data_IF_425079496473
#
_entry.id   IF_425079496473
#
_cell.length_a   1.000
_cell.length_b   1.000
_cell.length_c   1.000
_cell.angle_alpha   90.00
_cell.angle_beta   90.00
_cell.angle_gamma   90.00
#
_symmetry.space_group_name_H-M   'P 1'
#
loop_
_entity.id
_entity.type
_entity.pdbx_description
1 polymer ?
#
# COMPACT_ATOMS: atom_id res chain seq x y z
N UNK A 1 -1.31 -7.73 1.40
CA UNK A 1 -1.77 -7.68 0.00
C UNK A 1 -3.11 -6.87 -0.17
N UNK A 2 -3.33 -6.29 -1.30
CA UNK A 2 -4.78 -6.54 -1.08
C UNK A 2 -5.81 -7.75 -0.59
N UNK A 3 -6.80 -7.60 -0.21
CA UNK A 3 -7.66 -8.60 -0.14
C UNK A 3 -6.94 -9.33 1.86
N UNK A 4 -6.00 -8.69 1.98
CA UNK A 4 -5.54 -9.19 3.52
C UNK A 4 -5.98 -8.24 4.60
N UNK A 5 -7.09 -6.87 4.03
CA UNK A 5 -6.76 -5.44 5.31
C UNK A 5 -8.09 -5.72 6.23
N UNK A 6 -8.88 -5.45 6.96
CA UNK A 6 -9.80 -5.38 7.46
C UNK A 6 -10.11 -3.78 7.20
N UNK A 7 -11.18 -3.65 5.74
CA UNK A 7 -11.12 -2.38 4.99
C UNK A 7 -12.15 -1.85 5.98
N UNK A 8 -13.50 -2.27 6.67
CA UNK A 8 -14.70 -1.28 6.92
C UNK A 8 -13.61 -0.75 8.67
N UNK A 9 -13.05 -1.50 9.23
CA UNK A 9 -12.62 -1.43 9.96
C UNK A 9 -11.40 0.07 9.68
N UNK A 10 -10.86 -0.09 8.52
CA UNK A 10 -9.87 1.34 8.43
C UNK A 10 -10.81 2.42 8.06
N UNK A 11 -11.75 2.21 7.40
CA UNK A 11 -12.63 3.23 6.84
C UNK A 11 -13.69 3.55 8.20
N UNK A 12 -13.84 3.05 9.05
CA UNK A 12 -14.51 3.34 10.24
C UNK A 12 -13.49 4.17 11.34
N UNK A 13 -12.57 3.91 11.62
CA UNK A 13 -11.07 4.97 11.85
C UNK A 13 -11.17 6.10 11.18
N UNK A 14 -11.21 5.97 9.46
CA UNK A 14 -10.77 7.21 8.88
C UNK A 14 -12.25 8.42 9.36
N UNK A 15 -13.24 7.88 9.43
CA UNK A 15 -14.10 8.59 9.92
C UNK A 15 -14.43 8.90 11.01
N UNK A 16 -14.40 8.27 12.01
CA UNK A 16 -14.10 9.05 13.12
C UNK A 16 -13.20 9.69 13.66
N UNK A 17 -11.91 9.40 12.52
CA UNK A 17 -10.93 11.07 12.98
C UNK A 17 -11.14 12.30 12.33
N UNK A 18 -11.84 12.13 10.81
CA UNK A 18 -12.71 12.81 9.90
C UNK A 18 -14.04 14.05 10.91
N UNK A 19 -14.22 13.28 11.43
CA UNK A 19 -15.25 13.58 12.39
C UNK A 19 -14.93 14.03 13.84
N UNK A 20 -13.65 14.06 14.06
CA UNK A 20 -13.15 14.73 15.29
C UNK A 20 -13.53 13.42 16.73
N UNK A 21 -14.33 12.45 16.50
CA UNK A 21 -14.77 11.59 17.34
C UNK A 21 -13.59 10.77 18.21
N UNK A 22 -13.67 10.02 18.95
CA UNK A 22 -12.78 9.13 19.21
C UNK A 22 -12.42 7.87 18.44
N UNK A 23 -11.14 7.81 18.08
CA UNK A 23 -11.23 6.09 17.37
C UNK A 23 -9.87 5.82 17.73
N UNK A 24 -9.80 4.53 18.09
CA UNK A 24 -9.12 3.48 17.97
C UNK A 24 -8.34 2.53 17.15
N UNK A 25 -7.41 3.15 17.18
CA UNK A 25 -6.35 2.29 16.16
C UNK A 25 -5.40 1.55 16.31
N UNK A 26 -5.56 0.05 15.60
CA UNK A 26 -5.05 -0.59 15.64
C UNK A 26 -3.31 -1.25 15.30
N UNK A 27 -2.85 -1.42 16.39
CA UNK A 27 -1.26 -2.12 16.24
C UNK A 27 -1.50 -3.59 16.15
N UNK A 28 -0.47 -3.72 14.75
CA UNK A 28 0.03 -4.48 14.14
C UNK A 28 1.40 -5.43 14.81
N UNK A 29 1.50 -6.32 15.06
CA UNK A 29 2.77 -6.76 15.24
C UNK A 29 3.33 -8.09 14.43
N UNK A 30 4.47 -7.92 13.79
CA UNK A 30 4.53 -8.31 12.98
C UNK A 30 5.46 -10.04 13.49
N UNK A 31 5.81 -9.90 15.05
CA UNK A 31 6.33 -11.00 15.40
C UNK A 31 5.10 -11.64 16.11
N UNK A 32 4.15 -11.54 16.15
CA UNK A 32 2.83 -12.58 15.94
C UNK A 32 2.11 -12.43 14.52
N UNK A 33 2.61 -12.00 13.86
CA UNK A 33 1.53 -11.91 12.66
C UNK A 33 0.13 -11.73 12.65
N UNK A 34 0.19 -10.82 13.98
CA UNK A 34 -1.46 -10.78 13.69
C UNK A 34 -2.01 -9.17 14.60
N UNK A 35 -2.79 -8.62 14.56
CA UNK A 35 -3.62 -7.33 15.37
C UNK A 35 -3.06 -7.50 16.73
N UNK A 36 -2.45 -6.73 17.50
CA UNK A 36 -2.26 -6.42 19.40
C UNK A 36 -3.97 -6.33 19.41
N UNK A 37 -3.75 -7.05 20.92
CA UNK A 37 -5.39 -6.92 21.81
C UNK A 37 -6.07 -5.43 21.39
N UNK A 38 -7.32 -5.55 21.99
CA UNK A 38 -7.53 -4.06 22.08
C UNK A 38 -7.45 -3.08 22.73
N UNK A 39 -6.60 -3.38 24.22
CA UNK A 39 -5.74 -2.60 25.17
C UNK A 39 -4.92 -2.38 24.32
N UNK A 40 -3.95 -2.82 23.53
CA UNK A 40 -3.15 -1.84 22.97
C UNK A 40 -2.93 -0.66 21.76
N UNK A 41 -4.27 -0.98 21.48
CA UNK A 41 -4.60 0.15 20.29
C UNK A 41 -4.71 1.39 20.82
N UNK A 42 -3.89 2.59 20.05
CA UNK A 42 -3.64 3.98 20.43
C UNK A 42 -5.16 4.26 20.06
N UNK A 43 -5.43 5.10 21.22
CA UNK A 43 -6.86 6.17 21.66
C UNK A 43 -6.16 7.46 20.89
N UNK A 44 -6.91 7.82 20.32
CA UNK A 44 -7.22 9.12 19.83
C UNK A 44 -8.38 9.71 19.94
N UNK A 45 -8.49 11.47 20.49
CA UNK A 45 -9.46 12.05 20.56
C UNK A 45 -9.49 13.84 20.33
N UNK A 46 -10.46 14.08 19.39
CA UNK A 46 -10.69 15.50 19.26
C UNK A 46 -10.30 15.74 17.82
N UNK A 47 -10.16 16.98 17.41
CA UNK A 47 -9.90 16.96 16.01
C UNK A 47 -8.45 16.99 15.46
N UNK A 48 -8.21 16.24 14.27
CA UNK A 48 -7.02 16.20 13.54
C UNK A 48 -7.13 17.16 12.20
N UNK A 49 -6.07 17.64 13.08
CA UNK A 49 -5.67 18.43 10.87
C UNK A 49 -5.43 17.81 9.87
N UNK A 50 -4.54 16.60 9.61
CA UNK A 50 -4.26 15.57 8.99
C UNK A 50 -4.14 14.39 9.44
N UNK A 51 -4.43 13.41 8.52
CA UNK A 51 -3.89 11.54 8.52
C UNK A 51 -3.52 11.69 7.49
N UNK A 52 -1.85 11.38 7.59
CA UNK A 52 -1.56 10.34 7.15
C UNK A 52 -1.92 9.04 7.06
N UNK A 53 -1.96 8.28 6.12
CA UNK A 53 -2.71 7.25 5.34
C UNK A 53 -1.95 6.75 4.56
N UNK A 54 -0.79 5.66 4.99
CA UNK A 54 -0.27 4.96 4.00
C UNK A 54 0.11 3.60 3.79
N UNK A 55 0.79 3.53 2.42
CA UNK A 55 0.69 1.74 1.85
C UNK A 55 0.85 1.67 1.14
N UNK A 56 1.83 0.64 0.80
CA UNK A 56 2.12 0.29 -1.04
C UNK A 56 1.36 0.10 -1.82
N UNK A 57 -0.02 -0.64 -1.46
CA UNK A 57 -0.85 -0.37 -2.60
C UNK A 57 -2.20 0.96 -2.16
N UNK A 58 -1.72 1.61 -1.50
CA UNK A 58 -3.31 3.04 -1.52
C UNK A 58 -2.82 3.58 -3.42
N UNK A 59 -4.27 3.53 -3.36
CA UNK A 59 -4.42 4.06 -4.89
C UNK A 59 -4.47 3.25 -5.97
N UNK A 60 -3.97 1.81 -5.84
CA UNK A 60 -4.18 1.20 -6.88
C UNK A 60 -5.51 0.53 -7.69
N UNK A 61 -5.46 0.71 -8.24
CA UNK A 61 -6.75 -0.13 -9.43
C UNK A 61 -6.74 -1.09 -9.86
N UNK A 62 -7.80 -1.89 -9.95
CA UNK A 62 -8.38 -3.06 -10.30
C UNK A 62 -7.50 -3.00 -12.28
N UNK A 63 -6.99 -4.17 -12.30
CA UNK A 63 -6.34 -3.93 -14.09
C UNK A 63 -7.23 -4.93 -14.69
N UNK A 64 -7.12 -4.56 -16.38
CA UNK A 64 -8.20 -5.66 -17.10
C UNK A 64 -8.10 -6.71 -16.59
N UNK A 65 -9.24 -7.84 -17.22
CA UNK A 65 -9.83 -8.76 -17.29
C UNK A 65 -8.25 -9.77 -18.02
N UNK A 66 -8.32 -9.23 -19.07
CA UNK A 66 -6.90 -9.47 -19.83
C UNK A 66 -5.44 -9.91 -19.46
N UNK A 67 -5.43 -8.56 -19.02
CA UNK A 67 -4.12 -8.72 -18.13
C UNK A 67 -3.64 -9.65 -17.15
N UNK A 68 -4.73 -10.00 -17.03
CA UNK A 68 -4.73 -11.04 -15.57
C UNK A 68 -4.35 -12.07 -15.86
N UNK A 69 -4.53 -12.85 -17.40
CA UNK A 69 -4.32 -13.83 -17.78
C UNK A 69 -2.78 -14.72 -17.99
N UNK A 70 -2.18 -14.17 -18.46
CA UNK A 70 -0.93 -14.56 -18.77
C UNK A 70 0.28 -14.26 -17.44
N UNK A 71 0.95 -15.18 -16.42
CA UNK A 71 1.56 -15.22 -15.08
C UNK A 71 2.60 -14.31 -15.93
N UNK A 72 2.86 -13.20 -14.74
CA UNK A 72 3.73 -12.10 -14.96
C UNK A 72 5.32 -13.00 -14.69
N UNK A 73 5.47 -13.67 -13.08
CA UNK A 73 6.39 -14.12 -12.77
C UNK A 73 6.68 -15.61 -12.07
N UNK A 74 7.16 -16.27 -11.71
CA UNK A 74 7.37 -17.82 -11.94
C UNK A 74 6.58 -18.06 -10.41
N UNK A 75 5.70 -17.28 -9.65
CA UNK A 75 5.05 -17.64 -8.44
C UNK A 75 3.34 -17.77 -9.26
N UNK A 76 3.30 -16.76 -10.23
CA UNK A 76 2.08 -16.90 -10.76
C UNK A 76 1.93 -18.09 -11.63
N UNK A 77 2.98 -18.57 -12.53
CA UNK A 77 3.43 -19.42 -13.20
C UNK A 77 3.42 -20.85 -13.06
N UNK A 78 3.79 -20.96 -11.72
CA UNK A 78 3.85 -22.75 -10.47
C UNK A 78 2.83 -22.31 -10.02
N UNK A 79 2.43 -21.21 -9.21
CA UNK A 79 1.58 -21.56 -7.80
C UNK A 79 0.60 -20.70 -8.01
N UNK A 80 -0.05 -19.85 -8.90
CA UNK A 80 -1.09 -19.33 -9.33
C UNK A 80 -1.89 -19.64 -10.78
N UNK A 81 -1.92 -20.55 -10.88
CA UNK A 81 -1.52 -21.48 -12.82
C UNK A 81 -3.65 -21.08 -13.40
N UNK A 82 -4.04 -21.03 -11.99
CA UNK A 82 -5.53 -20.43 -12.03
C UNK A 82 -6.07 -19.04 -12.36
N UNK A 83 -5.00 -18.38 -11.89
CA UNK A 83 -5.52 -17.00 -11.75
C UNK A 83 -6.14 -16.57 -10.39
N UNK A 84 -6.39 -17.64 -9.40
CA UNK A 84 -7.45 -17.52 -8.48
C UNK A 84 -6.92 -16.24 -7.42
N UNK A 85 -5.36 -16.63 -6.72
CA UNK A 85 -5.86 -15.47 -6.46
C UNK A 85 -5.55 -14.13 -7.40
N UNK A 86 -4.58 -13.95 -7.94
CA UNK A 86 -4.52 -12.65 -8.93
C UNK A 86 -6.09 -11.89 -9.32
N UNK A 87 -6.63 -12.72 -9.75
CA UNK A 87 -8.53 -12.43 -9.68
C UNK A 87 -9.25 -12.27 -8.16
N UNK A 88 -8.30 -12.64 -7.18
CA UNK A 88 -9.35 -12.30 -5.77
C UNK A 88 -8.59 -10.64 -5.18
N UNK A 89 -7.49 -10.72 -5.55
CA UNK A 89 -6.81 -9.43 -5.26
C UNK A 89 -7.38 -8.01 -6.60
N UNK A 90 -7.27 -8.28 -7.16
CA UNK A 90 -8.40 -7.66 -8.48
C UNK A 90 -9.56 -7.12 -8.46
N UNK A 91 -10.49 -8.28 -7.81
CA UNK A 91 -11.51 -8.19 -7.05
C UNK A 91 -11.66 -7.44 -6.00
N UNK A 92 -10.36 -7.56 -4.73
CA UNK A 92 -10.99 -6.62 -3.46
C UNK A 92 -10.28 -5.04 -3.96
N UNK A 93 -9.61 -4.74 -4.91
CA UNK A 93 -9.03 -3.68 -5.74
C UNK A 93 -10.60 -2.64 -6.45
N UNK A 94 -11.26 -3.95 -6.72
CA UNK A 94 -12.18 -3.28 -7.44
C UNK A 94 -13.52 -2.76 -6.38
N UNK A 95 -13.34 -3.11 -5.54
CA UNK A 95 -15.15 -3.37 -4.51
C UNK A 95 -14.29 -2.76 -3.22
N UNK A 96 -14.03 -3.28 -2.10
CA UNK A 96 -14.01 -2.44 -1.08
C UNK A 96 -12.46 -1.48 -0.81
N UNK A 97 -11.40 -1.67 -1.80
CA UNK A 97 -10.38 -1.33 -1.49
C UNK A 97 -10.70 0.14 -2.68
N UNK A 98 -11.43 0.60 -3.94
CA UNK A 98 -12.17 0.82 -4.39
C UNK A 98 -13.08 2.23 -3.58
N UNK A 99 -13.86 1.86 -2.69
CA UNK A 99 -13.99 2.77 -1.45
C UNK A 99 -13.16 3.35 -0.40
N UNK A 100 -12.25 2.69 0.54
CA UNK A 100 -11.44 2.83 1.04
C UNK A 100 -10.15 4.11 -0.01
N UNK A 101 -10.30 3.93 -0.74
CA UNK A 101 -9.52 5.18 -1.61
C UNK A 101 -9.70 6.33 -1.92
N UNK A 102 -10.97 6.28 -2.32
CA UNK A 102 -12.07 7.35 -2.29
C UNK A 102 -12.55 8.39 -1.72
N UNK A 103 -11.93 7.96 -0.15
CA UNK A 103 -11.75 8.89 1.01
C UNK A 103 -10.64 9.89 0.69
N UNK A 104 -9.65 9.23 0.09
CA UNK A 104 -8.67 9.95 0.01
C UNK A 104 -7.99 11.45 -0.25
N UNK A 105 -8.10 12.60 0.21
CA UNK A 105 -7.97 14.31 -0.43
C UNK A 105 -7.02 14.36 -1.39
N UNK A 106 -5.75 14.11 -0.37
CA UNK A 106 -4.37 14.04 -1.67
C UNK A 106 -4.04 12.91 -1.52
N UNK A 107 -3.00 12.55 -2.46
CA UNK A 107 -2.19 11.14 -3.36
C UNK A 107 -0.90 11.70 -3.37
N UNK A 108 -0.05 10.81 -2.65
CA UNK A 108 1.22 11.24 -2.80
C UNK A 108 2.01 10.13 -3.36
N UNK A 109 3.09 10.22 -4.24
CA UNK A 109 3.49 8.58 -4.57
C UNK A 109 5.44 9.42 -5.02
N UNK A 110 5.70 8.01 -3.97
CA UNK A 110 7.70 7.50 -4.01
C UNK A 110 8.30 6.49 -5.24
N UNK A 111 8.35 7.38 -6.42
CA UNK A 111 8.21 6.19 -7.60
C UNK A 111 9.70 6.13 -7.77
N UNK A 112 9.90 4.43 -7.36
CA UNK A 112 11.49 4.48 -7.27
C UNK A 112 11.62 4.25 -9.18
N UNK A 113 13.21 3.53 -9.53
CA UNK A 113 13.32 3.81 -11.39
C UNK A 113 12.47 3.08 -11.84
N UNK A 114 12.27 1.67 -11.32
CA UNK A 114 11.91 0.23 -11.65
C UNK A 114 11.55 -0.89 -10.77
N UNK A 115 10.75 -1.76 -10.77
CA UNK A 115 10.31 -2.67 -9.82
C UNK A 115 11.99 -3.74 -9.44
N UNK A 116 13.21 -3.97 -10.27
CA UNK A 116 14.51 -4.23 -10.55
C UNK A 116 14.99 -3.85 -9.18
N UNK A 117 14.39 -2.34 -9.07
CA UNK A 117 15.04 -1.23 -8.03
C UNK A 117 14.21 -1.79 -6.64
N UNK A 118 13.35 -2.10 -6.11
CA UNK A 118 11.97 -2.25 -5.65
C UNK A 118 13.55 -4.08 -4.74
N UNK A 119 13.43 -4.70 -5.97
CA UNK A 119 14.09 -5.76 -5.43
C UNK A 119 15.25 -5.60 -4.84
N UNK A 120 16.31 -4.61 -5.15
CA UNK A 120 17.00 -4.77 -4.42
C UNK A 120 17.63 -4.00 -3.42
N UNK A 121 16.58 -2.84 -3.27
CA UNK A 121 15.87 -2.06 -2.07
C UNK A 121 15.77 -3.14 -0.88
N UNK A 122 14.53 -3.78 -1.17
CA UNK A 122 14.59 -5.49 -0.05
C UNK A 122 15.87 -6.48 0.14
N UNK A 123 16.50 -6.77 -0.64
CA UNK A 123 17.82 -7.03 -0.45
C UNK A 123 18.50 -6.29 0.26
N UNK A 124 19.08 -5.16 0.17
CA UNK A 124 19.88 -4.03 0.90
C UNK A 124 19.28 -3.86 2.27
N UNK A 125 18.22 -3.58 2.51
CA UNK A 125 16.99 -3.79 4.05
C UNK A 125 17.44 -5.51 4.69
N UNK A 126 17.15 -6.24 4.01
CA UNK A 126 17.72 -7.80 4.33
C UNK A 126 18.72 -7.92 4.98
N UNK A 127 20.01 -7.58 4.24
CA UNK A 127 21.21 -7.93 4.06
C UNK A 127 21.51 -6.44 5.83
N UNK A 128 21.14 -5.30 5.57
CA UNK A 128 21.21 -4.86 6.97
C UNK A 128 20.81 -5.47 8.05
N UNK A 129 19.53 -6.04 8.01
CA UNK A 129 19.11 -6.32 9.16
C UNK A 129 19.70 -7.80 9.60
N UNK A 130 20.20 -8.69 9.06
CA UNK A 130 21.34 -9.82 9.18
C UNK A 130 22.13 -9.21 9.73
N UNK A 131 23.03 -8.33 9.31
CA UNK A 131 24.17 -7.47 9.91
C UNK A 131 24.03 -7.10 11.33
N UNK A 132 22.88 -6.27 11.71
CA UNK A 132 22.35 -5.97 12.58
C UNK A 132 21.79 -7.27 13.42
N UNK A 133 21.62 -8.28 13.46
CA UNK A 133 20.47 -9.17 14.47
C UNK A 133 20.78 -10.45 13.83
N UNK A 134 21.75 -11.06 13.40
CA UNK A 134 22.42 -12.38 12.78
C UNK A 134 21.28 -13.57 13.09
N UNK A 135 20.73 -13.30 14.52
CA UNK A 135 19.69 -14.60 15.57
C UNK A 135 19.01 -13.98 15.88
N UNK A 136 18.14 -13.13 14.80
CA UNK A 136 17.02 -12.78 14.63
C UNK A 136 15.64 -13.50 13.37
N UNK A 137 14.39 -14.14 14.14
CA UNK A 137 14.03 -15.04 13.72
C UNK A 137 13.64 -14.52 12.11
N UNK A 138 12.52 -15.10 11.26
CA UNK A 138 12.66 -14.54 10.32
C UNK A 138 13.53 -13.75 9.16
N UNK A 139 14.37 -14.09 9.30
CA UNK A 139 15.57 -13.35 8.22
C UNK A 139 15.96 -14.36 7.16
N UNK A 140 15.27 -13.13 5.91
CA UNK A 140 15.39 -14.26 4.61
C UNK A 140 16.47 -14.21 3.87
N UNK A 141 17.12 -15.70 3.39
CA UNK A 141 18.21 -15.44 2.63
C UNK A 141 17.44 -14.61 0.88
N UNK A 142 18.29 -14.75 0.33
CA UNK A 142 17.92 -13.49 -0.94
C UNK A 142 17.27 -14.51 -1.85
N UNK A 143 17.30 -15.98 -2.12
CA UNK A 143 16.38 -16.39 -2.85
C UNK A 143 14.76 -16.08 -2.11
N UNK A 144 14.71 -16.38 -0.75
CA UNK A 144 13.44 -16.36 -0.40
C UNK A 144 13.19 -14.50 -0.38
N UNK A 145 13.81 -13.59 -0.10
CA UNK A 145 13.63 -12.22 -0.56
C UNK A 145 13.20 -12.52 -2.28
N UNK A 146 13.62 -12.90 -3.07
CA UNK A 146 12.97 -12.71 -4.53
C UNK A 146 11.88 -13.48 -4.85
N UNK A 147 11.32 -14.43 -3.88
CA UNK A 147 10.34 -14.89 -4.48
C UNK A 147 9.22 -13.78 -3.35
N UNK A 148 9.97 -13.54 -1.83
CA UNK A 148 8.66 -12.51 -1.46
C UNK A 148 8.20 -11.28 -2.46
N UNK A 149 9.06 -10.84 -2.86
CA UNK A 149 8.95 -9.59 -3.74
C UNK A 149 7.88 -10.17 -5.12
N UNK A 150 7.70 -11.68 -5.81
CA UNK A 150 7.07 -11.82 -6.57
C UNK A 150 5.56 -11.52 -6.23
N UNK A 151 5.58 -11.38 -4.77
CA UNK A 151 3.80 -10.98 -4.52
C UNK A 151 3.28 -9.95 -4.43
N UNK A 152 4.77 -9.34 -4.89
CA UNK A 152 4.06 -7.68 -4.84
C UNK A 152 4.25 -7.23 -6.44
N UNK A 153 5.10 -8.09 -7.30
CA UNK A 153 5.38 -7.57 -8.39
C UNK A 153 4.26 -7.18 -9.73
N UNK A 154 3.14 -7.78 -9.77
CA UNK A 154 1.87 -7.68 -10.71
C UNK A 154 1.93 -6.21 -10.19
N UNK A 155 1.03 -5.77 -8.82
CA UNK A 155 0.32 -4.67 -8.62
C UNK A 155 1.25 -3.69 -8.53
N UNK A 156 2.53 -3.74 -8.63
CA UNK A 156 3.85 -2.75 -8.35
C UNK A 156 3.86 -1.85 -9.12
N UNK A 157 4.21 -3.10 -10.66
CA UNK A 157 4.46 -2.52 -12.07
C UNK A 157 3.17 -2.15 -12.74
N UNK A 158 1.36 -2.71 -12.36
CA UNK A 158 0.41 -1.88 -12.67
C UNK A 158 0.59 -0.04 -12.16
N UNK A 159 0.53 -0.37 -10.96
CA UNK A 159 0.65 0.99 -10.62
C UNK A 159 1.94 1.93 -10.88
N UNK A 160 3.09 1.69 -11.60
CA UNK A 160 3.80 2.77 -11.57
C UNK A 160 3.75 2.99 -13.46
N UNK A 161 2.74 2.33 -14.04
CA UNK A 161 2.02 2.32 -14.91
C UNK A 161 1.12 3.49 -14.96
N UNK A 162 0.07 3.01 -13.76
CA UNK A 162 -1.07 3.91 -13.89
C UNK A 162 -1.46 5.08 -12.91
N UNK A 163 -0.70 4.76 -11.71
CA UNK A 163 -0.71 5.80 -10.47
C UNK A 163 -0.27 7.14 -10.98
N UNK A 164 0.99 7.50 -11.37
CA UNK A 164 1.80 8.62 -12.03
C UNK A 164 0.92 9.78 -12.18
N UNK A 165 0.00 9.58 -13.39
CA UNK A 165 -0.94 10.47 -13.92
C UNK A 165 -2.18 10.39 -12.64
N UNK A 166 -2.30 9.98 -11.70
CA UNK A 166 -3.35 9.99 -10.73
C UNK A 166 -3.53 10.61 -9.64
N UNK A 167 -1.93 10.84 -9.06
CA UNK A 167 -1.25 11.44 -7.80
C UNK A 167 -1.61 13.17 -8.18
N UNK A 168 -1.59 13.78 -6.59
CA UNK A 168 -1.29 15.12 -6.29
C UNK A 168 0.50 15.39 -6.14
N UNK A 169 0.69 14.57 -5.95
CA UNK A 169 2.28 14.56 -6.25
C UNK A 169 3.17 13.43 -6.21
N UNK A 170 3.96 13.66 -7.38
CA UNK A 170 4.76 12.42 -7.56
C UNK A 170 6.35 13.11 -7.51
N UNK A 171 6.69 12.10 -6.55
CA UNK A 171 8.49 11.98 -6.26
C UNK A 171 9.14 10.77 -6.96
N UNK A 172 9.83 11.60 -8.19
CA UNK A 172 10.96 10.35 -8.82
C UNK A 172 11.71 10.23 -8.25
N UNK A 173 11.89 8.72 -7.42
CA UNK A 173 13.65 8.70 -6.66
C UNK A 173 14.63 8.28 -7.76
N UNK A 174 15.86 8.26 -7.76
CA UNK A 174 17.35 7.45 -8.11
C UNK A 174 17.32 6.23 -7.66
N UNK A 175 18.21 5.37 -7.50
CA UNK A 175 18.59 4.00 -7.44
C UNK A 175 19.04 4.57 -5.74
N UNK A 176 19.17 5.68 -5.22
CA UNK A 176 19.88 5.52 -4.10
C UNK A 176 18.82 5.93 -3.01
N UNK A 177 17.38 6.06 -3.62
CA UNK A 177 16.41 6.49 -2.98
C UNK A 177 16.04 7.91 -2.79
N UNK A 178 17.51 8.65 -3.52
CA UNK A 178 17.09 10.49 -3.81
C UNK A 178 16.24 10.85 -4.69
N UNK A 179 15.83 11.88 -3.89
CA UNK A 179 14.51 12.24 -4.64
C UNK A 179 15.02 13.39 -5.88
N UNK A 180 15.06 12.72 -7.50
CA UNK A 180 15.16 13.35 -8.40
C UNK A 180 14.52 14.65 -9.39
N UNK A 181 13.05 14.52 -8.64
CA UNK A 181 12.12 15.02 -9.06
C UNK A 181 10.92 15.45 -8.76
N UNK A 182 10.17 16.61 -8.51
CA UNK A 182 8.95 16.47 -7.76
C UNK A 182 7.78 16.97 -9.10
N UNK A 183 6.78 16.64 -9.05
CA UNK A 183 5.76 17.02 -10.55
C UNK A 183 4.42 16.99 -9.78
N UNK A 184 3.79 18.09 -9.97
CA UNK A 184 2.31 18.17 -9.03
C UNK A 184 1.41 17.95 -10.38
N UNK A 185 0.38 17.48 -10.24
CA UNK A 185 -1.40 17.49 -11.19
C UNK A 185 -1.97 18.66 -11.23
N UNK A 186 -2.05 19.31 -12.42
CA UNK A 186 -3.15 20.39 -11.94
C UNK A 186 -4.19 19.97 -11.32
N UNK A 187 -4.39 21.05 -9.84
CA UNK A 187 -5.37 21.23 -8.74
C UNK A 187 -6.50 20.59 -8.97
N UNK A 188 -6.90 19.08 -9.00
CA UNK A 188 -8.47 19.12 -9.16
C UNK A 188 -9.12 20.06 -8.11
N UNK A 189 -10.42 20.80 -8.44
CA UNK A 189 -11.02 21.50 -7.88
C UNK A 189 -11.53 21.10 -6.60
N UNK A 190 -11.31 21.46 -5.61
CA UNK A 190 -11.67 21.11 -4.02
C UNK A 190 -12.99 20.78 -3.99
N UNK A 191 -14.21 19.79 -4.91
CA UNK A 191 -15.39 19.58 -4.01
C UNK A 191 -15.23 20.80 -2.58
N UNK A 192 -15.77 21.78 -2.77
CA UNK A 192 -16.70 22.47 -1.67
C UNK A 192 -17.42 21.62 -0.45
N UNK A 193 -17.60 20.87 0.02
CA UNK A 193 -18.31 20.17 0.75
C UNK A 193 -19.23 21.18 2.04
N UNK A 194 -19.99 22.08 1.50
CA UNK A 194 -20.54 23.06 1.92
C UNK A 194 -21.93 22.38 2.18
N UNK A 195 -22.35 22.62 3.85
CA UNK A 195 -23.83 21.42 3.92
C UNK A 195 -24.29 21.20 4.56
N UNK A 196 -23.73 21.29 6.52
CA UNK A 196 -24.90 21.15 7.13
C UNK A 196 -24.78 22.29 8.76
N UNK A 197 -24.80 23.48 8.73
CA UNK A 197 -25.22 23.81 9.95
C UNK A 197 -26.86 24.30 9.50
N UNK A 198 -27.65 23.58 10.57
CA UNK A 198 -29.14 23.91 10.84
C UNK A 198 -29.49 22.88 11.63
#
# INVERSE_FOLDING_TARGET
MPATHDIELGLSILDDLAGGRQALIPRFSKALDDRLPQSDWMRHSGHVDVVLFEGWCVGARPQDEADLVAPINILEAEEDKGAVWRTHVNDALRTSYARCFSVIDHMIMLKPPSFDHVLQNRLLQEHKLRALTPDAAGIMRDEEVRRFVNHYERLTRHMFADLPDRVDLLFSLDAGQDVMSCSRAGLRDMKERDGHVG
#
